data_IF_240231930519
#
_entry.id   IF_240231930519
#
_cell.length_a   1.000
_cell.length_b   1.000
_cell.length_c   1.000
_cell.angle_alpha   90.00
_cell.angle_beta   90.00
_cell.angle_gamma   90.00
#
_symmetry.space_group_name_H-M   'P 1'
#
loop_
_entity.id
_entity.type
_entity.pdbx_description
1 polymer ?
#
# COMPACT_ATOMS: atom_id res chain seq x y z
N UNK A 1 -3.21 12.64 -35.89
CA UNK A 1 -2.51 12.49 -37.47
C UNK A 1 -1.15 13.59 -36.86
N UNK A 2 -0.15 13.26 -37.62
CA UNK A 2 1.27 13.61 -37.90
C UNK A 2 1.33 15.02 -39.00
N UNK A 3 1.02 16.13 -38.87
CA UNK A 3 0.88 16.80 -39.62
C UNK A 3 2.47 18.23 -39.58
N UNK A 4 3.37 17.84 -41.04
CA UNK A 4 4.28 18.69 -40.84
C UNK A 4 4.02 20.44 -40.61
N UNK A 5 4.79 21.03 -40.03
CA UNK A 5 4.74 23.01 -39.71
C UNK A 5 4.30 23.97 -40.78
N UNK A 6 4.24 23.24 -42.12
CA UNK A 6 4.52 23.64 -42.78
C UNK A 6 2.72 23.64 -43.14
N UNK A 7 2.02 22.89 -42.90
CA UNK A 7 0.59 22.73 -43.20
C UNK A 7 0.11 23.12 -41.87
N UNK A 8 0.29 22.97 -40.75
CA UNK A 8 -0.18 23.00 -39.30
C UNK A 8 0.30 23.32 -38.23
N UNK A 9 0.22 24.69 -38.03
CA UNK A 9 1.12 25.47 -36.99
C UNK A 9 -0.07 25.48 -35.86
N UNK A 10 0.24 24.97 -34.17
CA UNK A 10 -0.32 25.52 -33.09
C UNK A 10 0.45 26.49 -32.59
N UNK A 11 -0.85 27.55 -32.42
CA UNK A 11 -0.68 28.43 -31.72
C UNK A 11 -1.33 28.68 -30.17
N UNK A 12 -0.32 28.75 -29.03
CA UNK A 12 -1.00 28.63 -27.68
C UNK A 12 -2.00 30.32 -27.65
N UNK A 13 -3.08 30.09 -27.60
CA UNK A 13 -3.97 31.39 -26.94
C UNK A 13 -4.12 31.64 -25.55
N UNK A 14 -3.04 32.34 -25.21
CA UNK A 14 -3.04 32.76 -23.93
C UNK A 14 -4.17 32.97 -22.91
N UNK A 15 -5.30 34.10 -23.26
CA UNK A 15 -6.20 34.06 -22.65
C UNK A 15 -7.27 33.17 -22.58
N UNK A 16 -7.71 31.92 -23.67
CA UNK A 16 -8.00 30.65 -23.42
C UNK A 16 -7.56 29.69 -22.80
N UNK A 17 -6.23 29.54 -22.88
CA UNK A 17 -5.56 28.69 -21.91
C UNK A 17 -5.39 28.94 -20.56
N UNK A 18 -5.27 30.61 -20.55
CA UNK A 18 -5.54 31.22 -18.53
C UNK A 18 -6.81 30.31 -17.97
N UNK A 19 -7.87 30.85 -19.20
CA UNK A 19 -9.51 30.35 -18.03
C UNK A 19 -9.40 28.86 -18.58
N UNK A 20 -8.60 28.25 -19.29
CA UNK A 20 -8.62 26.43 -19.28
C UNK A 20 -7.64 25.97 -17.81
N UNK A 21 -6.97 26.76 -17.35
CA UNK A 21 -5.99 26.65 -16.38
C UNK A 21 -7.13 26.50 -15.41
N UNK A 22 -7.49 27.69 -15.07
CA UNK A 22 -8.60 28.19 -13.95
C UNK A 22 -9.91 27.07 -13.71
N UNK A 23 -10.45 26.87 -14.89
CA UNK A 23 -11.44 26.14 -14.95
C UNK A 23 -10.61 24.69 -14.61
N UNK A 24 -9.76 23.88 -14.79
CA UNK A 24 -8.87 23.18 -14.74
C UNK A 24 -8.67 23.14 -13.04
N UNK A 25 -8.66 24.61 -12.40
CA UNK A 25 -8.75 24.70 -11.01
C UNK A 25 -9.61 24.39 -10.53
N UNK A 26 -11.01 25.20 -10.90
CA UNK A 26 -12.24 24.84 -10.51
C UNK A 26 -13.17 23.66 -10.93
N UNK A 27 -12.63 22.84 -11.61
CA UNK A 27 -12.94 21.25 -11.88
C UNK A 27 -12.77 20.26 -10.74
N UNK A 28 -12.15 21.16 -9.76
CA UNK A 28 -11.77 20.30 -8.18
C UNK A 28 -13.28 20.06 -7.31
N UNK A 29 -14.04 20.89 -7.68
CA UNK A 29 -14.88 20.70 -7.21
C UNK A 29 -16.19 20.18 -6.99
N UNK A 30 -16.75 19.82 -8.86
CA UNK A 30 -18.11 19.20 -9.38
C UNK A 30 -18.10 18.43 -10.23
N UNK A 31 -17.41 18.64 -11.41
CA UNK A 31 -17.06 16.92 -12.18
C UNK A 31 -16.05 16.95 -13.01
N UNK A 32 -14.59 17.51 -12.11
CA UNK A 32 -13.45 17.68 -12.45
C UNK A 32 -12.73 15.73 -12.26
N UNK A 33 -12.11 15.78 -13.22
CA UNK A 33 -11.04 13.85 -13.49
C UNK A 33 -10.03 13.78 -12.12
N UNK A 34 -11.17 13.55 -10.94
CA UNK A 34 -10.74 12.87 -10.33
C UNK A 34 -9.88 11.16 -10.19
N UNK A 35 -8.51 11.53 -10.47
CA UNK A 35 -7.77 10.48 -10.15
C UNK A 35 -7.65 9.80 -9.00
N UNK A 36 -8.10 8.44 -8.73
CA UNK A 36 -8.47 8.10 -7.81
C UNK A 36 -6.66 7.71 -7.01
N UNK A 37 -6.53 8.17 -5.84
CA UNK A 37 -5.45 7.92 -5.18
C UNK A 37 -4.42 9.15 -5.13
N UNK A 38 -4.73 10.10 -6.30
CA UNK A 38 -3.99 11.26 -6.91
C UNK A 38 -4.40 12.46 -6.43
N UNK A 39 -3.42 13.58 -6.05
CA UNK A 39 -3.87 14.96 -6.01
C UNK A 39 -3.01 15.83 -7.00
N UNK A 40 -3.94 16.23 -8.18
CA UNK A 40 -3.41 17.18 -9.36
C UNK A 40 -2.88 18.15 -8.09
N UNK A 41 -1.49 18.61 -8.41
CA UNK A 41 -1.16 20.00 -8.30
C UNK A 41 -0.94 21.45 -9.32
N UNK A 42 -0.62 20.74 -10.27
CA UNK A 42 -0.53 21.43 -11.27
C UNK A 42 -1.16 21.27 -12.95
N UNK A 43 -0.55 21.82 -13.63
CA UNK A 43 -1.22 21.79 -15.56
C UNK A 43 -0.49 22.52 -15.90
N UNK A 44 0.70 22.26 -16.62
CA UNK A 44 1.22 22.76 -17.39
C UNK A 44 0.92 22.26 -19.07
N UNK A 45 1.18 23.46 -19.81
CA UNK A 45 1.28 23.39 -21.26
C UNK A 45 2.11 23.84 -21.94
N UNK A 46 2.74 23.20 -23.29
CA UNK A 46 3.57 23.85 -23.91
C UNK A 46 3.71 23.23 -25.65
N UNK A 47 4.27 24.15 -26.18
CA UNK A 47 4.26 23.98 -27.73
C UNK A 47 5.61 23.78 -27.93
N UNK A 48 6.35 22.06 -28.53
CA UNK A 48 7.25 21.92 -28.74
C UNK A 48 7.42 21.67 -30.09
N UNK A 49 8.62 21.52 -30.57
CA UNK A 49 9.56 21.76 -32.18
C UNK A 49 10.70 20.66 -32.29
N UNK A 50 10.09 19.81 -32.62
CA UNK A 50 10.97 18.47 -33.21
C UNK A 50 10.68 18.20 -34.65
N UNK A 51 12.35 17.84 -35.30
CA UNK A 51 12.40 17.40 -36.29
C UNK A 51 12.25 16.28 -36.81
N UNK A 52 11.93 15.31 -37.64
CA UNK A 52 11.88 14.13 -37.91
C UNK A 52 12.03 13.82 -39.73
N UNK A 53 13.31 13.40 -40.05
CA UNK A 53 13.43 13.95 -41.31
C UNK A 53 13.67 14.93 -42.21
N UNK A 54 13.46 15.43 -42.98
CA UNK A 54 12.76 16.23 -43.96
C UNK A 54 12.13 17.37 -43.23
N UNK A 55 11.37 17.07 -42.12
CA UNK A 55 9.84 17.96 -41.62
C UNK A 55 10.33 18.17 -40.50
N UNK A 56 9.89 19.84 -40.15
CA UNK A 56 9.48 20.23 -38.84
C UNK A 56 8.26 19.90 -38.21
N UNK A 57 8.35 19.49 -37.62
CA UNK A 57 6.71 19.36 -36.52
C UNK A 57 6.30 19.80 -35.40
N UNK A 58 5.00 20.28 -34.91
CA UNK A 58 4.84 20.79 -33.40
C UNK A 58 4.36 19.92 -33.03
N UNK A 59 4.07 19.59 -31.45
CA UNK A 59 3.68 18.68 -30.45
C UNK A 59 3.20 20.05 -29.94
N UNK A 60 2.04 19.40 -29.19
CA UNK A 60 0.88 19.90 -27.72
C UNK A 60 1.77 19.16 -26.65
N UNK A 61 2.43 19.57 -25.79
CA UNK A 61 2.50 18.93 -24.29
C UNK A 61 1.74 19.37 -23.28
N UNK A 62 1.05 18.89 -22.71
CA UNK A 62 0.21 18.94 -21.45
C UNK A 62 1.19 17.88 -20.60
N UNK A 63 1.54 18.30 -19.15
CA UNK A 63 2.01 18.31 -18.22
C UNK A 63 1.44 18.34 -16.73
N UNK A 64 1.39 17.07 -16.55
CA UNK A 64 0.46 17.00 -15.45
C UNK A 64 0.86 16.91 -13.58
N UNK A 65 1.25 17.36 -12.89
CA UNK A 65 2.11 17.70 -12.02
C UNK A 65 0.90 17.32 -11.05
N UNK A 66 0.98 15.58 -10.50
CA UNK A 66 -0.10 15.19 -9.34
C UNK A 66 0.57 14.25 -8.13
N UNK A 67 0.18 14.45 -6.78
CA UNK A 67 0.80 14.06 -6.10
C UNK A 67 -0.15 12.97 -5.46
N UNK A 68 0.52 11.91 -4.88
CA UNK A 68 0.08 10.32 -4.32
C UNK A 68 -0.71 10.49 -3.17
N UNK A 69 -2.26 10.39 -2.65
CA UNK A 69 -2.32 10.41 -1.06
C UNK A 69 -2.13 9.20 -0.97
N UNK A 70 -1.10 9.11 0.21
CA UNK A 70 -0.65 8.03 0.99
C UNK A 70 -1.56 7.90 2.34
N UNK A 71 -2.37 8.86 2.56
CA UNK A 71 -3.00 8.68 3.38
C UNK A 71 -4.48 7.38 3.03
N UNK A 72 -4.94 7.36 1.90
CA UNK A 72 -5.71 6.19 1.54
C UNK A 72 -4.93 4.69 1.94
N UNK A 73 -3.81 4.39 1.54
CA UNK A 73 -3.23 3.21 1.43
C UNK A 73 -3.00 3.17 2.82
N UNK A 74 -2.57 3.78 3.94
CA UNK A 74 -2.48 3.79 5.14
C UNK A 74 -3.39 3.07 5.67
N UNK A 75 -5.09 4.16 5.65
CA UNK A 75 -6.38 3.51 6.57
C UNK A 75 -6.92 2.74 5.41
N UNK A 76 -7.22 2.64 4.75
CA UNK A 76 -7.71 1.59 3.83
C UNK A 76 -6.91 -0.08 3.95
N UNK A 77 -5.85 0.51 3.93
CA UNK A 77 -5.01 -1.09 3.45
C UNK A 77 -4.28 -2.00 5.06
N UNK A 78 -3.17 -0.72 5.39
CA UNK A 78 -2.44 -1.16 6.41
C UNK A 78 -3.22 -1.23 7.74
N UNK A 79 -4.19 -0.93 7.93
CA UNK A 79 -5.18 -0.25 9.44
C UNK A 79 -5.51 -1.61 9.34
N UNK A 80 -6.62 -2.34 8.55
CA UNK A 80 -7.24 -3.85 8.57
C UNK A 80 -5.81 -4.74 9.31
N UNK A 81 -4.84 -4.81 7.76
CA UNK A 81 -3.74 -5.69 8.88
C UNK A 81 -3.31 -5.36 9.70
N UNK A 82 -2.78 -4.76 10.41
CA UNK A 82 -2.76 -4.37 12.06
C UNK A 82 -3.49 -4.62 12.88
N UNK A 83 -4.90 -4.84 12.40
CA UNK A 83 -5.70 -5.02 13.18
C UNK A 83 -5.86 -6.90 13.58
N UNK A 84 -5.90 -7.53 12.22
CA UNK A 84 -5.79 -8.72 12.32
C UNK A 84 -4.50 -9.15 12.96
N UNK A 85 -3.48 -8.61 12.80
CA UNK A 85 -2.13 -8.79 13.34
C UNK A 85 -2.21 -8.38 14.91
N UNK A 86 -3.13 -7.75 15.50
CA UNK A 86 -3.06 -7.70 16.72
C UNK A 86 -3.93 -8.66 17.66
N UNK A 87 -5.46 -9.05 16.35
CA UNK A 87 -5.93 -10.07 17.52
C UNK A 87 -5.51 -11.13 17.07
N UNK A 88 -4.45 -12.04 15.82
CA UNK A 88 -3.38 -12.96 15.82
C UNK A 88 -2.51 -12.97 17.07
N UNK A 89 -2.05 -11.78 17.73
CA UNK A 89 -1.45 -11.65 18.85
C UNK A 89 -2.14 -11.90 20.06
N UNK A 90 -3.50 -11.53 20.41
CA UNK A 90 -3.79 -11.93 21.83
C UNK A 90 -3.86 -13.26 22.10
N UNK A 91 -3.57 -14.28 21.55
CA UNK A 91 -3.67 -15.68 21.50
C UNK A 91 -2.95 -15.65 22.62
N UNK A 92 -1.71 -14.99 23.14
CA UNK A 92 -0.63 -15.71 23.86
C UNK A 92 -0.95 -14.99 25.26
N UNK A 93 -2.31 -14.24 25.33
CA UNK A 93 -2.67 -13.94 26.58
C UNK A 93 -3.57 -15.36 27.14
N UNK A 94 -4.21 -15.62 26.06
CA UNK A 94 -5.00 -17.34 26.39
C UNK A 94 -4.07 -18.42 26.81
N UNK A 95 -5.07 -18.61 27.83
CA UNK A 95 -4.21 -20.16 28.79
C UNK A 95 -3.44 -21.26 27.69
N UNK A 96 -2.25 -21.69 28.19
CA UNK A 96 -1.25 -22.82 27.73
C UNK A 96 -2.17 -24.18 27.56
N UNK A 97 -3.34 -24.04 28.38
CA UNK A 97 -4.18 -25.21 28.12
C UNK A 97 -4.75 -25.20 26.78
N UNK A 98 -5.00 -24.49 26.53
CA UNK A 98 -6.39 -23.88 25.42
C UNK A 98 -5.60 -24.04 24.01
N UNK A 99 -4.86 -25.39 23.34
CA UNK A 99 -4.36 -24.82 22.32
C UNK A 99 -5.49 -24.81 20.94
N UNK A 100 -6.67 -25.64 21.06
CA UNK A 100 -8.14 -25.66 20.03
C UNK A 100 -8.24 -24.25 19.82
N UNK A 101 -8.79 -23.38 21.08
CA UNK A 101 -8.99 -21.85 20.84
C UNK A 101 -7.70 -20.87 20.35
N UNK A 102 -6.87 -21.09 21.11
CA UNK A 102 -5.62 -20.99 20.12
C UNK A 102 -4.84 -20.81 18.80
N UNK A 103 -5.21 -21.81 18.26
CA UNK A 103 -4.66 -22.43 16.40
C UNK A 103 -6.29 -21.56 16.17
N UNK A 104 -7.03 -22.19 16.53
CA UNK A 104 -8.36 -21.57 15.75
C UNK A 104 -8.28 -20.01 15.16
N UNK A 105 -8.49 -19.40 16.30
CA UNK A 105 -7.97 -17.90 16.15
C UNK A 105 -6.53 -17.80 14.91
N UNK A 106 -5.42 -18.29 15.85
CA UNK A 106 -4.42 -17.73 14.53
C UNK A 106 -4.80 -18.11 12.98
N UNK A 107 -5.29 -19.58 12.96
CA UNK A 107 -5.61 -20.06 11.43
C UNK A 107 -6.47 -18.91 10.59
N UNK A 108 -7.73 -18.23 11.64
CA UNK A 108 -8.94 -17.72 10.92
C UNK A 108 -8.47 -16.35 10.91
N UNK A 109 -6.87 -15.38 11.27
CA UNK A 109 -6.59 -14.66 11.27
C UNK A 109 -5.55 -14.80 9.83
N UNK A 110 -5.03 -15.73 9.91
CA UNK A 110 -4.25 -16.18 8.27
C UNK A 110 -5.00 -15.89 7.05
N UNK A 111 -6.10 -16.88 7.40
CA UNK A 111 -7.15 -16.76 6.19
C UNK A 111 -8.01 -15.38 5.99
N UNK A 112 -8.25 -14.82 6.85
CA UNK A 112 -8.17 -13.43 6.83
C UNK A 112 -7.09 -12.50 5.69
N UNK A 113 -5.99 -12.71 5.94
CA UNK A 113 -4.92 -11.79 5.33
C UNK A 113 -4.69 -12.40 4.16
N UNK A 114 -4.98 -13.75 3.84
CA UNK A 114 -5.08 -14.15 2.19
C UNK A 114 -6.07 -14.06 1.85
N UNK A 115 -7.59 -13.55 2.40
CA UNK A 115 -8.36 -12.85 1.34
C UNK A 115 -8.36 -12.05 1.72
N UNK A 116 -7.64 -11.02 2.23
CA UNK A 116 -7.60 -9.63 2.28
C UNK A 116 -6.51 -9.25 1.29
N UNK A 117 -5.91 -9.93 0.99
CA UNK A 117 -5.06 -9.60 0.06
C UNK A 117 -5.56 -9.89 -1.49
N UNK A 118 -6.23 -11.11 -1.55
CA UNK A 118 -6.88 -11.02 -2.74
C UNK A 118 -7.80 -9.59 -3.04
N UNK A 119 -8.14 -9.46 -2.37
CA UNK A 119 -8.89 -8.19 -2.42
C UNK A 119 -7.92 -6.94 -2.83
N UNK A 120 -7.19 -6.41 -1.94
CA UNK A 120 -6.09 -5.36 -2.45
C UNK A 120 -5.44 -5.55 -4.21
N UNK A 121 -5.04 -7.18 -4.47
CA UNK A 121 -4.58 -7.20 -5.48
C UNK A 121 -5.24 -7.07 -6.36
N UNK A 122 -7.01 -6.73 -6.43
CA UNK A 122 -7.69 -6.66 -7.64
C UNK A 122 -7.77 -5.21 -7.72
N UNK A 123 -7.50 -4.27 -6.55
CA UNK A 123 -7.30 -2.84 -6.88
C UNK A 123 -6.31 -2.14 -7.21
N UNK A 124 -4.96 -2.82 -7.25
CA UNK A 124 -3.81 -2.19 -7.46
C UNK A 124 -3.48 -2.53 -8.58
N UNK A 125 -2.36 -1.80 -9.44
CA UNK A 125 -2.34 -2.02 -10.73
C UNK A 125 -1.18 -3.61 -10.86
N UNK A 126 -0.86 -4.14 -11.42
CA UNK A 126 0.36 -5.37 -11.30
C UNK A 126 1.41 -4.70 -11.96
N UNK A 127 2.26 -4.61 -10.74
CA UNK A 127 3.93 -4.15 -11.33
C UNK A 127 4.60 -5.25 -11.17
N UNK A 128 6.02 -5.17 -11.72
CA UNK A 128 6.80 -6.40 -12.25
C UNK A 128 7.75 -6.36 -10.86
N UNK A 129 7.91 -5.67 -10.01
CA UNK A 129 8.32 -5.48 -8.85
C UNK A 129 7.87 -5.37 -7.37
N UNK A 130 8.35 -5.96 -6.51
CA UNK A 130 7.48 -5.92 -5.14
C UNK A 130 7.97 -4.89 -4.81
N UNK A 131 6.41 -4.23 -4.05
CA UNK A 131 6.02 -3.28 -3.77
C UNK A 131 6.30 -2.85 -1.75
N UNK A 132 6.17 -1.97 -1.21
CA UNK A 132 6.24 -1.67 -0.09
C UNK A 132 4.93 -2.54 0.64
N UNK A 133 3.73 -2.00 -0.07
CA UNK A 133 2.92 -3.22 0.28
C UNK A 133 2.66 -4.87 0.34
N UNK A 134 3.42 -5.06 -0.78
CA UNK A 134 3.66 -6.62 -0.95
C UNK A 134 4.56 -7.25 0.69
N UNK A 135 6.00 -6.49 0.45
CA UNK A 135 6.43 -6.78 2.07
C UNK A 135 5.83 -7.06 2.94
N UNK A 136 5.34 -5.99 3.22
CA UNK A 136 4.56 -5.38 4.52
C UNK A 136 3.25 -6.43 4.74
N UNK A 137 2.53 -6.68 3.74
CA UNK A 137 1.80 -8.08 3.67
C UNK A 137 2.16 -9.81 3.88
N UNK A 138 3.54 -10.06 2.94
CA UNK A 138 4.60 -11.13 3.10
C UNK A 138 5.12 -10.94 5.24
N UNK A 139 5.09 -9.85 5.21
CA UNK A 139 5.94 -10.32 6.74
C UNK A 139 4.57 -10.16 7.92
N UNK A 140 3.52 -9.79 7.47
CA UNK A 140 2.39 -9.79 7.86
C UNK A 140 1.88 -11.40 8.14
N UNK A 141 1.86 -12.15 7.25
CA UNK A 141 2.08 -13.32 6.75
C UNK A 141 3.03 -14.44 7.31
N UNK A 142 4.13 -14.12 7.71
CA UNK A 142 4.86 -14.49 8.37
C UNK A 142 4.96 -14.79 10.10
N UNK A 143 4.46 -13.68 10.27
CA UNK A 143 4.37 -13.61 12.15
C UNK A 143 2.79 -14.22 11.98
N UNK A 144 1.73 -13.86 11.67
CA UNK A 144 1.07 -14.48 11.77
C UNK A 144 0.95 -16.34 11.84
N UNK A 145 1.62 -16.29 10.83
CA UNK A 145 2.30 -18.07 10.74
C UNK A 145 3.28 -18.66 11.79
N UNK A 146 4.04 -17.62 12.27
CA UNK A 146 5.28 -17.80 13.72
C UNK A 146 4.43 -17.91 14.96
N UNK A 147 3.10 -17.03 14.80
CA UNK A 147 2.17 -16.92 16.19
C UNK A 147 1.54 -18.48 16.60
N UNK A 148 0.99 -19.33 14.82
CA UNK A 148 0.44 -20.55 15.14
C UNK A 148 1.56 -21.46 15.37
N UNK A 149 2.64 -21.76 15.39
CA UNK A 149 3.92 -22.45 15.67
C UNK A 149 3.85 -22.03 16.99
N UNK A 150 4.47 -20.68 17.36
CA UNK A 150 4.36 -20.65 18.89
C UNK A 150 3.31 -20.94 20.07
N UNK A 151 2.28 -21.35 19.44
CA UNK A 151 0.83 -21.47 20.53
C UNK A 151 0.90 -23.27 20.58
N UNK A 152 1.31 -23.93 19.47
CA UNK A 152 1.42 -25.80 19.17
C UNK A 152 2.54 -25.30 20.42
N UNK A 153 3.80 -25.05 20.34
CA UNK A 153 5.10 -25.11 21.14
C UNK A 153 4.78 -24.89 22.43
N UNK A 154 3.72 -23.61 22.60
CA UNK A 154 3.50 -23.42 24.21
C UNK A 154 2.37 -24.75 24.91
N UNK A 155 2.03 -25.11 24.16
CA UNK A 155 0.99 -26.54 24.95
C UNK A 155 1.44 -27.13 24.90
N UNK A 156 2.71 -28.00 24.18
CA UNK A 156 3.36 -28.51 24.13
C UNK A 156 4.23 -28.99 25.30
N UNK A 157 4.79 -27.36 25.89
CA UNK A 157 5.32 -27.30 27.56
C UNK A 157 4.71 -27.10 27.92
N UNK A 158 3.55 -26.43 28.30
CA UNK A 158 2.56 -26.15 28.95
C UNK A 158 1.93 -28.02 29.60
N UNK A 159 2.28 -29.09 28.72
CA UNK A 159 1.47 -30.18 28.92
C UNK A 159 2.72 -31.23 29.58
N UNK A 160 3.99 -30.74 29.35
CA UNK A 160 5.08 -30.92 29.97
C UNK A 160 5.44 -30.46 31.71
N UNK A 161 5.33 -28.83 31.60
CA UNK A 161 5.57 -28.24 33.22
C UNK A 161 4.79 -28.00 33.88
N UNK A 162 3.31 -27.97 33.46
CA UNK A 162 2.10 -27.72 34.40
C UNK A 162 1.56 -25.92 34.46
N UNK A 163 2.36 -25.00 34.21
CA UNK A 163 2.48 -23.85 33.94
C UNK A 163 1.28 -23.79 33.51
N UNK A 164 0.32 -22.29 33.86
CA UNK A 164 -0.37 -21.54 33.63
C UNK A 164 -0.20 -21.15 31.93
N UNK A 165 0.95 -20.16 31.78
CA UNK A 165 1.36 -19.02 30.86
C UNK A 165 3.09 -19.66 30.65
N UNK A 166 3.43 -20.42 29.94
CA UNK A 166 4.86 -20.88 29.81
C UNK A 166 5.48 -19.57 29.84
N UNK A 167 7.18 -19.52 29.14
CA UNK A 167 7.92 -18.88 29.71
C UNK A 167 8.13 -18.29 27.68
N UNK A 168 7.37 -19.35 27.00
CA UNK A 168 7.27 -18.60 25.69
C UNK A 168 6.15 -17.49 25.02
N UNK A 169 5.21 -18.14 26.03
CA UNK A 169 3.96 -16.94 25.77
C UNK A 169 4.31 -15.63 26.79
N UNK A 170 4.85 -15.60 27.72
CA UNK A 170 4.76 -14.27 28.43
C UNK A 170 6.36 -13.68 27.49
N UNK A 171 7.30 -14.25 27.01
CA UNK A 171 8.35 -13.39 25.95
C UNK A 171 7.31 -13.20 24.47
N UNK A 172 6.91 -13.87 24.16
CA UNK A 172 5.93 -13.78 22.69
C UNK A 172 5.03 -12.68 23.18
N UNK A 173 4.10 -11.87 24.31
CA UNK A 173 3.36 -10.90 24.46
C UNK A 173 4.07 -9.44 24.56
N UNK A 174 5.13 -9.08 24.60
CA UNK A 174 6.45 -8.57 24.45
C UNK A 174 6.90 -8.33 23.24
N UNK A 175 8.38 -9.09 23.02
CA UNK A 175 8.66 -9.82 21.69
C UNK A 175 8.07 -9.64 20.33
N UNK A 176 7.04 -10.22 20.32
CA UNK A 176 6.77 -10.05 18.95
C UNK A 176 5.65 -8.83 18.74
N UNK A 177 5.52 -8.23 19.46
CA UNK A 177 4.96 -6.57 18.52
C UNK A 177 5.86 -5.65 18.62
N UNK A 178 6.81 -6.18 19.08
CA UNK A 178 8.41 -5.17 19.31
C UNK A 178 9.20 -5.84 18.18
N UNK A 179 9.04 -6.68 18.02
CA UNK A 179 10.11 -7.14 16.44
C UNK A 179 9.09 -7.13 15.69
N UNK A 180 7.94 -7.22 15.03
CA UNK A 180 7.15 -6.56 14.26
C UNK A 180 7.39 -5.05 13.79
N UNK A 181 7.50 -4.28 14.83
CA UNK A 181 7.72 -2.54 14.98
C UNK A 181 8.80 -2.43 14.28
N UNK A 182 9.85 -2.98 15.06
CA UNK A 182 11.42 -2.89 14.59
C UNK A 182 11.33 -3.16 12.83
N UNK A 183 10.98 -4.22 12.25
CA UNK A 183 10.91 -4.63 10.93
C UNK A 183 9.64 -3.56 10.32
N UNK A 184 9.07 -3.06 10.84
CA UNK A 184 8.16 -2.44 10.11
C UNK A 184 8.99 -0.98 9.67
N UNK A 185 9.48 -0.59 10.63
CA UNK A 185 10.27 1.04 10.99
C UNK A 185 11.40 0.53 9.69
N UNK A 186 12.03 -0.23 9.72
CA UNK A 186 13.51 -0.65 9.22
C UNK A 186 12.57 -0.99 7.76
N UNK A 187 11.97 -1.35 7.08
CA UNK A 187 11.25 -1.43 5.89
C UNK A 187 10.84 0.28 5.21
N UNK A 188 10.13 0.75 6.44
CA UNK A 188 9.97 2.36 5.59
C UNK A 188 11.31 2.89 5.23
N UNK A 189 12.23 2.89 6.67
CA UNK A 189 13.59 3.27 6.19
C UNK A 189 13.83 2.91 4.94
N UNK A 190 13.98 1.67 4.70
CA UNK A 190 14.75 1.63 3.12
C UNK A 190 13.82 1.78 2.42
N UNK A 191 12.61 1.95 2.05
CA UNK A 191 12.07 2.55 1.56
C UNK A 191 11.74 4.33 1.03
N UNK A 192 12.54 5.00 2.07
CA UNK A 192 12.33 6.29 2.05
C UNK A 192 13.76 6.41 1.19
N UNK A 193 14.78 6.31 1.54
CA UNK A 193 16.17 6.55 1.23
C UNK A 193 16.25 5.59 -0.11
#
# INVERSE_FOLDING_TARGET
PEFPKSMVQFKADEPTMTNHKQNLYNFRGESGIEIPGWNLIDVDYYVDQYTEGDYDYQGFILTLKAERIASYYVFKVMLPILFILIISWSVFWVRGSELESKVNVTIVCLLALIAYNFIIDGDLPKLDYLTFLDLFILISYFYTGLATILCVHSFIRHKKTGEIYTAIDIKARLWGPLSYLIIFFSLIYFFLL
#
